data_IF_491336389659
#
_entry.id   IF_491336389659
#
_cell.length_a   1.000
_cell.length_b   1.000
_cell.length_c   1.000
_cell.angle_alpha   90.00
_cell.angle_beta   90.00
_cell.angle_gamma   90.00
#
_symmetry.space_group_name_H-M   'P 1'
#
loop_
_entity.id
_entity.type
_entity.pdbx_description
1 polymer ?
#
# COMPACT_ATOMS: atom_id res chain seq x y z
N UNK A 1 0.42 2.44 23.37
CA UNK A 1 -0.44 2.41 21.72
C UNK A 1 -0.09 3.56 21.61
N UNK A 2 0.73 3.75 19.99
CA UNK A 2 0.51 4.82 19.41
C UNK A 2 -0.13 5.34 18.75
N UNK A 3 -0.66 6.45 18.20
CA UNK A 3 -1.54 7.09 17.49
C UNK A 3 -0.84 8.06 16.60
N UNK A 4 -1.49 8.16 15.07
CA UNK A 4 -0.49 9.19 14.22
C UNK A 4 -1.82 9.92 13.80
N UNK A 5 -1.53 11.58 13.31
CA UNK A 5 -2.65 12.44 12.94
C UNK A 5 -2.60 12.47 11.45
N UNK A 6 -3.67 12.83 11.25
CA UNK A 6 -4.30 12.03 9.94
C UNK A 6 -5.37 13.22 9.61
N UNK A 7 -5.24 14.43 8.78
CA UNK A 7 -6.53 15.41 8.10
C UNK A 7 -7.29 15.65 9.59
N UNK A 8 -6.79 15.96 10.89
CA UNK A 8 -7.25 15.80 12.51
C UNK A 8 -7.64 14.59 13.06
N UNK A 9 -8.06 13.54 11.87
CA UNK A 9 -8.32 12.47 12.78
C UNK A 9 -6.96 11.61 13.48
N UNK A 10 -7.60 11.00 15.17
CA UNK A 10 -6.05 9.91 15.62
C UNK A 10 -6.89 8.98 15.62
N UNK A 11 -5.39 8.46 14.58
CA UNK A 11 -5.34 7.11 13.82
C UNK A 11 -4.49 6.12 14.42
N UNK A 12 -4.96 4.81 15.26
CA UNK A 12 -4.04 4.03 16.05
C UNK A 12 -3.34 3.40 14.91
N UNK A 13 -1.74 3.73 14.96
CA UNK A 13 -0.79 2.80 13.78
C UNK A 13 -0.87 1.73 13.94
N UNK A 14 -1.32 0.99 14.72
CA UNK A 14 -1.40 -0.56 14.65
C UNK A 14 -3.04 -1.47 13.75
N UNK A 15 -3.67 -0.45 13.55
CA UNK A 15 -4.56 -0.34 12.39
C UNK A 15 -4.59 -0.65 11.04
N UNK A 16 -3.45 0.03 10.86
CA UNK A 16 -2.79 0.54 9.92
C UNK A 16 -1.91 -0.68 9.00
N UNK A 17 -2.46 -1.60 7.82
CA UNK A 17 -2.07 -2.53 6.80
C UNK A 17 -1.24 -1.99 5.61
N UNK A 18 -1.63 -0.69 5.13
CA UNK A 18 -1.10 -0.40 4.01
C UNK A 18 -1.43 0.38 3.45
N UNK A 19 -1.06 1.70 2.59
CA UNK A 19 -1.42 3.01 1.78
C UNK A 19 -0.62 2.74 0.68
N UNK A 20 -1.74 3.99 -0.11
CA UNK A 20 -0.95 3.98 -1.33
C UNK A 20 -1.55 5.55 -1.64
N UNK A 21 -0.63 6.29 -2.37
CA UNK A 21 -1.26 7.49 -3.20
C UNK A 21 -1.35 7.75 -4.49
N UNK A 22 -2.67 8.30 -4.82
CA UNK A 22 -2.67 8.43 -6.48
C UNK A 22 -2.52 9.80 -6.73
N UNK A 23 -1.45 9.84 -7.98
CA UNK A 23 -1.12 11.37 -8.09
C UNK A 23 -2.81 12.21 -9.19
N UNK A 24 -2.59 13.22 -9.36
CA UNK A 24 -3.71 14.00 -10.18
C UNK A 24 -3.76 13.09 -11.54
N UNK A 25 -4.64 12.91 -11.98
CA UNK A 25 -5.20 12.99 -13.32
C UNK A 25 -5.96 13.92 -13.97
N UNK A 26 -6.08 13.83 -15.46
CA UNK A 26 -6.86 14.60 -15.92
C UNK A 26 -8.65 14.59 -15.55
N UNK A 27 -9.10 13.48 -15.13
CA UNK A 27 -10.31 13.25 -14.63
C UNK A 27 -10.44 12.64 -12.41
N UNK A 28 -9.15 12.77 -12.22
CA UNK A 28 -9.06 12.20 -11.03
C UNK A 28 -8.65 13.18 -10.04
N UNK A 29 -8.71 13.80 -8.90
CA UNK A 29 -8.19 14.36 -7.96
C UNK A 29 -7.43 13.51 -7.48
N UNK A 30 -6.32 13.89 -6.89
CA UNK A 30 -5.14 13.41 -6.21
C UNK A 30 -5.76 13.00 -4.66
N UNK A 31 -5.74 11.81 -4.65
CA UNK A 31 -6.23 11.18 -3.18
C UNK A 31 -5.41 9.99 -2.78
N UNK A 32 -5.64 9.38 -0.85
CA UNK A 32 -4.67 8.51 -0.87
C UNK A 32 -5.67 7.46 -0.17
N UNK A 33 -5.45 6.42 -1.03
CA UNK A 33 -6.30 5.01 -0.21
C UNK A 33 -5.42 4.35 1.03
N UNK A 34 -5.93 4.08 2.64
CA UNK A 34 -5.41 3.68 3.43
C UNK A 34 -6.26 2.83 3.80
N UNK A 35 -5.86 1.24 4.64
CA UNK A 35 -6.16 0.62 4.71
C UNK A 35 -6.43 0.76 6.41
N UNK A 36 -7.52 0.58 6.80
CA UNK A 36 -7.88 0.93 8.16
C UNK A 36 -8.52 -0.28 8.59
N UNK A 37 -7.75 -1.34 9.78
CA UNK A 37 -9.14 -2.60 9.97
C UNK A 37 -9.34 -3.16 8.46
N UNK A 38 -8.69 -3.12 7.52
CA UNK A 38 -8.94 -4.38 6.68
C UNK A 38 -9.90 -3.31 5.93
N UNK A 39 -10.21 -2.11 6.36
CA UNK A 39 -11.16 -1.87 5.29
C UNK A 39 -10.55 -0.63 4.19
N UNK A 40 -10.77 0.11 3.13
CA UNK A 40 -10.19 0.24 2.41
C UNK A 40 -10.64 2.18 2.37
N UNK A 41 -10.29 3.18 3.12
CA UNK A 41 -10.55 4.14 2.85
C UNK A 41 -10.00 5.27 2.23
N UNK A 42 -10.70 5.81 1.32
CA UNK A 42 -10.47 7.12 0.46
C UNK A 42 -10.27 8.55 0.67
N UNK A 43 -9.28 9.01 1.06
CA UNK A 43 -9.15 10.59 1.29
C UNK A 43 -8.41 11.37 0.26
N UNK A 44 -9.35 12.29 -0.46
CA UNK A 44 -9.37 13.42 -1.34
C UNK A 44 -8.68 14.06 -0.66
N UNK A 45 -7.69 15.04 -1.71
CA UNK A 45 -7.13 15.81 -1.70
C UNK A 45 -7.29 16.91 -2.68
N UNK A 46 -7.57 18.24 -2.11
CA UNK A 46 -7.13 19.60 -2.38
C UNK A 46 -6.45 19.83 -4.14
N UNK A 47 -5.03 19.44 -3.71
CA UNK A 47 -3.80 19.35 -4.77
C UNK A 47 -2.68 18.77 -4.60
N UNK A 48 -2.02 19.01 -4.73
CA UNK A 48 0.01 18.11 -5.15
C UNK A 48 0.34 18.86 -3.63
N UNK A 49 -0.09 19.68 -3.08
CA UNK A 49 1.23 20.22 -2.02
C UNK A 49 0.14 19.58 -1.06
N UNK A 50 -0.89 19.17 -0.95
CA UNK A 50 -1.64 18.59 0.22
C UNK A 50 -1.01 17.21 0.25
N UNK A 51 -1.44 16.48 -1.14
CA UNK A 51 -0.95 15.21 -1.53
C UNK A 51 0.84 15.02 -0.95
N UNK A 52 1.47 15.95 -1.56
CA UNK A 52 2.98 16.04 -0.85
C UNK A 52 3.05 16.18 0.63
N UNK A 53 2.62 16.71 1.14
CA UNK A 53 2.30 17.00 2.84
C UNK A 53 2.46 15.83 3.62
N UNK A 54 1.20 15.33 3.21
CA UNK A 54 0.79 13.99 3.68
C UNK A 54 2.05 12.64 3.56
N UNK A 55 2.27 12.97 2.52
CA UNK A 55 3.11 11.64 2.09
C UNK A 55 4.22 11.93 3.06
N UNK A 56 4.95 12.79 2.88
CA UNK A 56 6.00 12.82 3.65
C UNK A 56 5.92 12.53 5.06
N UNK A 57 4.62 12.59 5.76
CA UNK A 57 4.12 12.58 7.23
C UNK A 57 4.03 11.31 7.04
N UNK A 58 3.04 9.88 6.39
CA UNK A 58 2.97 9.10 6.54
C UNK A 58 4.17 8.58 6.00
N UNK A 59 5.38 8.12 4.86
CA UNK A 59 6.44 7.72 5.05
C UNK A 59 7.41 8.03 6.30
N UNK A 60 7.05 9.09 7.29
CA UNK A 60 7.95 9.19 8.71
C UNK A 60 7.02 8.09 9.45
N UNK A 61 6.18 8.68 9.46
CA UNK A 61 5.14 7.43 10.95
C UNK A 61 5.67 6.07 10.38
N UNK A 62 5.33 5.81 9.14
CA UNK A 62 5.81 4.16 8.77
C UNK A 62 6.69 4.01 7.82
N UNK A 63 7.79 4.29 8.78
CA UNK A 63 8.99 4.17 7.79
C UNK A 63 9.46 3.16 7.80
N UNK A 64 9.08 2.01 8.48
CA UNK A 64 9.36 0.31 8.19
C UNK A 64 8.04 -0.42 7.54
N UNK A 65 6.95 0.38 6.89
CA UNK A 65 6.85 0.02 5.63
C UNK A 65 7.10 -0.49 4.50
N UNK A 66 6.80 -1.40 3.64
CA UNK A 66 7.70 -1.66 2.29
C UNK A 66 7.12 -1.44 1.08
N UNK A 67 7.63 -0.66 0.50
CA UNK A 67 6.83 -0.06 -1.06
C UNK A 67 7.05 -1.37 -1.89
N UNK A 68 5.78 -1.43 -2.03
CA UNK A 68 5.64 -2.87 -3.18
C UNK A 68 4.47 -2.07 -4.26
N UNK A 69 5.13 -1.74 -5.50
CA UNK A 69 4.21 -1.16 -6.59
C UNK A 69 3.62 0.09 -6.19
N UNK A 70 2.54 0.42 -6.14
CA UNK A 70 2.06 1.56 -5.76
C UNK A 70 1.57 1.80 -3.83
N UNK A 71 1.89 0.53 -3.30
CA UNK A 71 1.34 -0.09 -2.51
C UNK A 71 2.89 0.52 -1.00
N UNK A 72 2.34 0.90 0.25
CA UNK A 72 3.27 0.96 1.49
C UNK A 72 2.33 -0.14 1.69
N UNK A 73 3.73 -1.12 2.77
CA UNK A 73 2.55 -2.47 3.37
C UNK A 73 3.46 -2.83 4.53
N UNK A 74 3.14 -3.03 5.61
CA UNK A 74 3.31 -3.45 6.65
C UNK A 74 3.73 -4.96 6.85
N UNK A 75 4.69 -5.59 5.76
CA UNK A 75 4.80 -6.92 5.93
C UNK A 75 5.03 -7.94 7.32
N UNK A 76 5.40 -7.35 8.41
CA UNK A 76 4.91 -8.18 9.62
C UNK A 76 3.36 -8.45 9.98
N UNK A 77 2.36 -8.09 8.77
CA UNK A 77 1.18 -8.68 9.42
C UNK A 77 1.00 -9.34 8.03
N UNK A 78 2.11 -9.65 7.27
CA UNK A 78 1.77 -10.51 6.06
C UNK A 78 2.23 -12.00 5.93
N UNK A 79 1.40 -12.95 5.95
CA UNK A 79 1.26 -14.13 6.45
C UNK A 79 2.21 -15.06 5.22
N UNK A 80 1.61 -14.54 3.53
CA UNK A 80 1.94 -15.27 2.71
C UNK A 80 1.44 -13.76 1.24
N UNK A 81 2.72 -14.25 0.68
CA UNK A 81 2.21 -14.07 -0.73
C UNK A 81 2.47 -14.36 -2.09
N UNK A 82 1.95 -14.62 -3.14
CA UNK A 82 1.96 -15.05 -4.57
C UNK A 82 1.48 -14.19 -5.63
N UNK A 83 2.06 -14.62 -6.70
CA UNK A 83 1.74 -14.03 -8.15
C UNK A 83 0.46 -14.82 -8.61
N UNK A 84 -0.36 -13.85 -8.98
CA UNK A 84 -1.40 -14.20 -9.98
C UNK A 84 -1.58 -13.71 -10.98
N UNK A 85 -1.40 -14.05 -12.19
CA UNK A 85 -1.36 -14.14 -13.53
C UNK A 85 -2.86 -14.44 -14.03
N UNK A 86 -3.69 -13.56 -14.53
CA UNK A 86 -5.06 -14.49 -15.18
C UNK A 86 -4.78 -13.66 -17.06
N UNK A 87 -5.73 -13.88 -17.71
CA UNK A 87 -5.30 -13.29 -19.02
C UNK A 87 -6.18 -12.45 -19.48
N UNK A 88 -7.34 -11.79 -19.05
CA UNK A 88 -8.47 -10.85 -18.74
C UNK A 88 -7.76 -9.93 -18.05
N UNK A 89 -7.10 -9.75 -17.51
CA UNK A 89 -6.61 -8.95 -15.72
C UNK A 89 -4.95 -8.45 -15.75
N UNK A 90 -4.53 -7.17 -15.69
CA UNK A 90 -3.54 -7.25 -14.62
C UNK A 90 -2.69 -8.21 -13.99
N UNK A 91 -1.47 -8.60 -13.98
CA UNK A 91 -1.17 -9.42 -12.93
C UNK A 91 -1.32 -8.37 -11.70
N UNK A 92 -1.11 -9.62 -10.42
CA UNK A 92 -1.10 -8.76 -9.30
C UNK A 92 -0.39 -9.81 -8.38
N UNK A 93 0.03 -9.11 -7.04
CA UNK A 93 0.77 -9.88 -6.12
C UNK A 93 0.29 -9.85 -4.83
N UNK A 94 -0.91 -10.93 -4.78
CA UNK A 94 -1.43 -10.89 -3.73
C UNK A 94 -1.05 -11.33 -1.79
N UNK A 95 -0.84 -10.49 -0.97
CA UNK A 95 -0.84 -10.32 0.31
C UNK A 95 -1.60 -11.26 1.03
N UNK A 96 -1.79 -11.57 1.83
CA UNK A 96 -2.43 -12.35 2.35
C UNK A 96 -2.20 -12.43 3.86
N UNK A 97 -2.61 -11.46 4.42
CA UNK A 97 -2.39 -10.65 5.75
C UNK A 97 -3.19 -11.80 7.27
N UNK A 98 -2.42 -11.64 8.16
CA UNK A 98 -3.51 -12.47 9.57
C UNK A 98 -4.41 -11.64 10.19
N UNK A 99 -4.54 -10.43 9.79
CA UNK A 99 -5.87 -10.02 10.88
C UNK A 99 -7.12 -9.15 9.65
N UNK A 100 -6.43 -8.66 9.11
CA UNK A 100 -6.66 -7.40 7.68
C UNK A 100 -7.17 -7.84 6.45
N UNK A 101 -7.18 -9.08 6.26
CA UNK A 101 -8.07 -9.73 4.83
C UNK A 101 -6.53 -9.50 3.93
N UNK A 102 -6.70 -9.42 2.83
CA UNK A 102 -5.97 -9.63 1.64
C UNK A 102 -5.81 -8.34 0.54
N UNK A 103 -4.39 -8.21 0.35
CA UNK A 103 -4.40 -7.12 -0.40
C UNK A 103 -3.47 -7.24 -1.71
N UNK A 104 -4.29 -6.72 -3.19
CA UNK A 104 -3.71 -7.15 -4.27
C UNK A 104 -2.88 -6.06 -4.96
N UNK A 105 -2.28 -6.38 -5.12
CA UNK A 105 -0.86 -4.91 -5.58
C UNK A 105 -0.84 -5.62 -6.89
N UNK A 106 -1.34 -4.86 -7.69
CA UNK A 106 -1.48 -5.03 -9.34
C UNK A 106 -0.23 -4.09 -10.25
N UNK A 107 0.16 -4.58 -11.20
CA UNK A 107 1.11 -4.51 -11.78
C UNK A 107 0.67 -3.99 -13.20
N UNK A 108 1.57 -3.39 -14.18
CA UNK A 108 0.93 -3.17 -15.39
C UNK A 108 1.60 -4.19 -16.69
N UNK A 109 2.30 -4.84 -16.57
CA UNK A 109 2.88 -6.38 -16.84
C UNK A 109 3.43 -7.33 -15.88
N UNK A 110 3.91 -8.51 -16.62
CA UNK A 110 3.98 -9.86 -15.74
C UNK A 110 5.27 -9.08 -15.38
N UNK A 111 6.44 -8.90 -16.45
CA UNK A 111 7.95 -8.60 -16.15
C UNK A 111 7.99 -7.36 -14.65
N UNK A 112 7.29 -6.74 -14.46
CA UNK A 112 7.07 -6.13 -13.90
C UNK A 112 6.84 -6.52 -12.29
N UNK A 113 6.00 -7.35 -12.49
CA UNK A 113 5.02 -8.24 -10.93
C UNK A 113 6.40 -8.98 -11.11
N UNK A 114 7.15 -10.01 -11.85
CA UNK A 114 8.03 -11.12 -11.45
C UNK A 114 9.38 -9.95 -10.97
N UNK A 115 9.64 -8.84 -11.27
CA UNK A 115 10.68 -8.22 -10.92
C UNK A 115 10.39 -7.93 -9.46
N UNK A 116 9.32 -7.76 -9.01
CA UNK A 116 9.24 -6.96 -7.73
C UNK A 116 8.80 -8.32 -6.97
N UNK A 117 8.15 -9.75 -7.79
CA UNK A 117 8.51 -10.68 -6.82
C UNK A 117 9.90 -11.27 -6.13
N UNK A 118 10.90 -11.17 -7.38
CA UNK A 118 12.02 -11.20 -7.31
C UNK A 118 13.08 -10.58 -5.82
N UNK A 119 12.87 -9.37 -5.98
CA UNK A 119 13.36 -8.43 -4.75
C UNK A 119 12.43 -8.74 -3.47
N UNK A 120 11.40 -8.83 -3.50
CA UNK A 120 10.53 -9.18 -2.05
C UNK A 120 11.22 -11.07 -1.80
N UNK A 121 11.02 -11.62 -2.42
CA UNK A 121 12.08 -12.84 -2.45
C UNK A 121 13.54 -12.85 -1.96
N UNK A 122 14.39 -11.77 -2.64
CA UNK A 122 15.67 -11.92 -1.81
C UNK A 122 15.39 -11.07 -0.40
N UNK A 123 14.69 -10.19 -0.20
CA UNK A 123 14.43 -8.87 0.74
C UNK A 123 14.14 -10.27 2.31
N UNK A 124 13.17 -10.62 2.02
CA UNK A 124 13.09 -12.02 3.07
C UNK A 124 13.14 -13.33 2.86
N UNK A 125 14.16 -13.49 2.63
CA UNK A 125 15.01 -14.69 2.18
C UNK A 125 14.39 -16.24 2.22
N UNK A 126 13.50 -15.97 0.94
CA UNK A 126 12.61 -17.02 0.33
C UNK A 126 13.64 -18.43 0.12
N UNK A 127 13.38 -19.59 0.79
CA UNK A 127 14.18 -20.76 0.35
C UNK A 127 13.14 -21.29 -0.94
#
# INVERSE_FOLDING_TARGET
MSYFVLMGRRISKQAITGFKFQNETDNIRPFLSIRIRGKDEIIPFKDKKEIQSVKAHLCSVFSGFVKIGDWYLKMSEVKEYKPVTAEDMNPYILFKTSKFGNIKVRFPKDEDMDAELLVLDQLFDVE
#
